data_IF_789247706201
#
_entry.id   IF_789247706201
#
_cell.length_a   1.000
_cell.length_b   1.000
_cell.length_c   1.000
_cell.angle_alpha   90.00
_cell.angle_beta   90.00
_cell.angle_gamma   90.00
#
_symmetry.space_group_name_H-M   'P 1'
#
loop_
_entity.id
_entity.type
_entity.pdbx_description
1 polymer ?
#
# COMPACT_ATOMS: atom_id res chain seq x y z
N UNK A 1 8.45 11.62 31.31
CA UNK A 1 8.94 12.07 30.27
C UNK A 1 8.41 11.71 28.92
N UNK A 2 7.56 11.94 28.07
CA UNK A 2 7.08 11.71 27.19
C UNK A 2 8.31 11.11 25.79
N UNK A 3 8.26 9.88 25.62
CA UNK A 3 9.12 9.32 24.56
C UNK A 3 8.53 10.29 23.59
N UNK A 4 9.31 11.40 22.73
CA UNK A 4 8.53 11.78 21.07
C UNK A 4 8.54 10.10 20.27
N UNK A 5 7.56 10.02 20.00
CA UNK A 5 7.52 8.84 19.26
C UNK A 5 8.31 8.94 17.73
N UNK A 6 9.07 8.45 17.42
CA UNK A 6 9.51 8.52 15.82
C UNK A 6 8.85 8.33 15.35
N UNK A 7 8.28 9.62 14.45
CA UNK A 7 7.79 9.29 12.86
C UNK A 7 8.34 8.67 12.15
N UNK A 8 8.14 7.33 11.79
CA UNK A 8 8.17 6.49 11.00
C UNK A 8 7.90 7.17 9.36
N UNK A 9 9.51 7.64 8.24
CA UNK A 9 8.83 7.95 7.34
C UNK A 9 9.50 6.92 6.46
N UNK A 10 8.54 7.00 4.95
CA UNK A 10 8.89 5.97 3.76
C UNK A 10 10.08 6.58 3.24
N UNK A 11 11.20 6.01 3.05
CA UNK A 11 12.33 5.95 2.66
C UNK A 11 12.74 4.94 0.96
N UNK A 12 12.48 5.84 -0.02
CA UNK A 12 12.98 5.51 -1.22
C UNK A 12 14.26 5.40 -1.87
N UNK A 13 15.14 6.04 -0.96
CA UNK A 13 16.81 5.72 -1.08
C UNK A 13 16.75 6.45 -2.91
N UNK A 14 15.95 7.37 -3.50
CA UNK A 14 16.31 7.67 -4.56
C UNK A 14 15.95 6.61 -5.75
N UNK A 15 15.56 5.30 -5.09
CA UNK A 15 15.84 4.62 -6.26
C UNK A 15 14.49 4.21 -7.57
N UNK A 16 14.34 3.73 -8.49
CA UNK A 16 13.22 3.81 -9.05
C UNK A 16 13.55 2.49 -10.25
N UNK A 17 13.15 1.17 -10.38
CA UNK A 17 13.11 0.43 -11.08
C UNK A 17 11.69 0.05 -11.32
N UNK A 18 12.11 -0.78 -12.58
CA UNK A 18 10.78 -1.48 -13.71
C UNK A 18 10.25 -3.16 -12.39
N UNK A 19 8.65 -3.15 -12.71
CA UNK A 19 8.70 -4.46 -11.52
C UNK A 19 9.91 -5.79 -11.56
N UNK A 20 10.35 -5.93 -12.71
CA UNK A 20 11.31 -6.92 -12.71
C UNK A 20 12.54 -6.63 -12.41
N UNK A 21 12.86 -5.58 -11.77
CA UNK A 21 14.40 -5.68 -11.19
C UNK A 21 14.37 -5.51 -9.13
N UNK A 22 12.59 -5.66 -8.96
CA UNK A 22 12.46 -5.22 -7.47
C UNK A 22 12.66 -6.61 -6.91
N UNK A 23 13.27 -6.20 -5.93
CA UNK A 23 13.50 -7.01 -4.86
C UNK A 23 12.42 -7.74 -4.42
N UNK A 24 10.84 -7.30 -4.70
CA UNK A 24 9.95 -8.31 -4.15
C UNK A 24 9.66 -9.07 -4.85
N UNK A 25 10.04 -8.78 -6.69
CA UNK A 25 9.87 -9.95 -7.29
C UNK A 25 10.28 -10.87 -7.59
N UNK A 26 9.20 -12.14 -8.18
CA UNK A 26 9.57 -13.58 -7.91
C UNK A 26 10.27 -14.34 -6.51
N UNK A 27 9.53 -13.04 -5.74
CA UNK A 27 9.79 -13.63 -4.36
C UNK A 27 9.03 -14.76 -3.95
N UNK A 28 9.99 -16.03 -3.78
CA UNK A 28 9.60 -17.45 -3.11
C UNK A 28 9.65 -17.87 -2.11
N UNK A 29 10.19 -17.47 -1.62
CA UNK A 29 10.45 -18.40 0.39
C UNK A 29 10.13 -16.90 1.25
N UNK A 30 9.96 -17.58 2.37
CA UNK A 30 9.60 -16.86 3.34
C UNK A 30 10.86 -16.37 4.38
N UNK A 31 11.90 -17.28 4.30
CA UNK A 31 13.32 -16.70 5.04
C UNK A 31 14.01 -15.43 3.46
N UNK A 32 13.45 -15.97 2.96
CA UNK A 32 13.94 -14.19 2.15
C UNK A 32 13.03 -12.88 2.31
N UNK A 33 11.82 -13.57 2.69
CA UNK A 33 10.62 -12.00 2.85
C UNK A 33 11.37 -11.87 4.20
N UNK A 34 11.76 -12.71 5.21
CA UNK A 34 12.00 -12.37 6.90
C UNK A 34 13.19 -11.29 6.54
N UNK A 35 14.05 -11.49 5.90
CA UNK A 35 15.56 -11.28 5.47
C UNK A 35 15.31 -9.44 4.73
N UNK A 36 14.64 -9.48 3.67
CA UNK A 36 14.33 -8.36 3.37
C UNK A 36 13.18 -7.12 4.24
N UNK A 37 12.69 -7.66 5.11
CA UNK A 37 12.16 -7.06 5.93
C UNK A 37 12.78 -6.56 7.36
N UNK A 38 14.22 -7.17 7.26
CA UNK A 38 14.74 -7.05 8.58
C UNK A 38 14.02 -7.61 10.04
N UNK A 39 13.28 -8.83 9.86
CA UNK A 39 12.62 -9.19 10.91
C UNK A 39 12.19 -10.42 10.99
N UNK A 40 12.32 -11.16 11.93
CA UNK A 40 11.65 -12.47 12.21
C UNK A 40 10.53 -13.36 11.46
N UNK A 41 10.81 -14.49 10.90
CA UNK A 41 9.56 -14.99 10.58
C UNK A 41 8.60 -15.40 11.82
N UNK A 42 8.72 -15.60 12.67
CA UNK A 42 8.04 -15.99 14.21
C UNK A 42 7.44 -14.54 14.13
N UNK A 43 7.91 -13.31 14.35
CA UNK A 43 7.53 -12.13 14.45
C UNK A 43 6.27 -11.84 13.44
N UNK A 44 6.71 -12.01 12.10
CA UNK A 44 5.50 -11.67 11.12
C UNK A 44 4.31 -12.69 11.16
N UNK A 45 4.35 -13.56 11.69
CA UNK A 45 3.04 -14.63 11.80
C UNK A 45 2.28 -14.03 12.94
N UNK A 46 3.26 -13.08 14.33
CA UNK A 46 2.17 -12.33 15.06
C UNK A 46 1.58 -11.36 14.94
N UNK A 47 2.24 -10.13 13.62
CA UNK A 47 1.97 -9.63 13.53
C UNK A 47 0.91 -9.08 12.56
N UNK A 48 0.01 -10.59 11.98
CA UNK A 48 -0.73 -10.96 11.09
C UNK A 48 -1.63 -10.84 11.80
N UNK A 49 -2.01 -10.89 13.39
CA UNK A 49 -3.22 -10.89 14.12
C UNK A 49 -4.03 -9.02 13.89
N UNK A 50 -5.15 -9.44 13.40
CA UNK A 50 -5.95 -7.77 13.74
C UNK A 50 -5.95 -7.32 15.21
N UNK A 51 -5.29 -7.97 16.22
CA UNK A 51 -5.27 -7.14 17.23
C UNK A 51 -3.58 -6.13 17.59
N UNK A 52 -3.46 -5.81 16.33
CA UNK A 52 -1.97 -5.35 16.03
C UNK A 52 -2.57 -3.81 15.58
N UNK A 53 -3.93 -3.75 15.47
CA UNK A 53 -4.37 -2.09 14.93
C UNK A 53 -5.30 -1.70 16.45
N UNK A 54 -4.89 -0.36 16.56
CA UNK A 54 -5.94 0.21 17.24
C UNK A 54 -7.01 0.82 16.07
N UNK A 55 -8.20 0.62 16.43
CA UNK A 55 -9.30 1.16 15.54
C UNK A 55 -9.82 1.99 16.96
N UNK A 56 -10.39 3.07 15.98
CA UNK A 56 -10.79 4.34 16.76
C UNK A 56 -11.88 4.68 15.73
N UNK A 57 -13.27 5.68 16.50
CA UNK A 57 -13.85 6.32 15.64
C UNK A 57 -13.36 7.74 15.21
N UNK A 58 -13.08 8.73 14.35
CA UNK A 58 -12.77 9.94 14.69
C UNK A 58 -14.28 11.01 13.99
N UNK A 59 -14.49 11.52 14.93
CA UNK A 59 -15.19 12.43 14.42
C UNK A 59 -15.43 13.91 14.00
N UNK A 60 -13.81 14.00 13.97
CA UNK A 60 -13.45 15.63 13.96
C UNK A 60 -13.64 15.88 12.52
N UNK A 61 -14.66 15.40 11.58
CA UNK A 61 -14.76 15.60 10.21
C UNK A 61 -15.81 15.83 9.94
N UNK A 62 -16.83 16.05 9.35
CA UNK A 62 -18.05 16.44 8.57
C UNK A 62 -18.92 14.93 8.66
N UNK A 63 -18.24 13.84 8.98
CA UNK A 63 -18.67 12.39 8.86
C UNK A 63 -17.49 11.83 9.53
N UNK A 64 -18.10 11.08 10.49
CA UNK A 64 -17.22 9.60 11.38
C UNK A 64 -16.60 8.70 10.09
N UNK A 65 -15.29 8.66 10.52
CA UNK A 65 -14.60 7.59 9.62
C UNK A 65 -13.91 6.69 10.91
N UNK A 66 -14.06 5.40 10.40
CA UNK A 66 -13.19 4.23 11.68
C UNK A 66 -11.91 4.49 10.86
N UNK A 67 -10.60 4.88 11.60
CA UNK A 67 -9.19 4.98 11.64
C UNK A 67 -9.02 3.91 12.44
N UNK A 68 -8.52 3.15 11.35
CA UNK A 68 -7.39 1.87 11.75
C UNK A 68 -5.85 2.06 11.96
N UNK A 69 -5.28 2.32 12.73
CA UNK A 69 -4.00 2.64 13.00
C UNK A 69 -3.07 1.68 13.74
N UNK A 70 -2.05 0.81 12.48
CA UNK A 70 -1.27 -0.42 13.45
C UNK A 70 -0.10 0.06 14.26
N UNK A 71 0.04 -0.71 15.33
CA UNK A 71 0.91 -0.33 16.53
C UNK A 71 2.68 -0.24 15.85
N UNK A 72 3.34 0.07 16.32
CA UNK A 72 4.36 0.40 15.90
C UNK A 72 5.46 -0.32 15.47
N UNK A 73 5.23 -1.46 15.76
CA UNK A 73 5.91 -2.64 15.15
C UNK A 73 5.87 -3.37 14.10
N UNK A 74 3.68 -3.20 13.63
CA UNK A 74 3.69 -3.30 12.36
C UNK A 74 3.67 -2.08 11.69
N UNK A 75 3.44 -0.95 12.07
CA UNK A 75 4.17 0.29 11.32
C UNK A 75 5.46 0.51 10.76
N UNK A 76 6.35 -0.36 11.75
CA UNK A 76 7.56 -0.73 11.06
C UNK A 76 7.75 -1.36 9.91
N UNK A 77 7.22 -2.59 9.85
CA UNK A 77 7.00 -3.55 9.04
C UNK A 77 6.25 -2.89 7.65
N UNK A 78 5.29 -2.67 7.57
CA UNK A 78 4.52 -1.39 6.53
C UNK A 78 4.82 -0.41 5.65
N UNK A 79 5.51 0.34 6.88
CA UNK A 79 6.38 1.42 5.75
C UNK A 79 7.69 0.46 5.43
N UNK A 80 8.18 0.03 5.64
CA UNK A 80 9.32 -0.97 4.74
C UNK A 80 8.70 -1.69 3.87
N UNK A 81 7.91 -2.48 3.64
CA UNK A 81 7.00 -2.76 2.78
C UNK A 81 6.80 -1.49 1.50
N UNK A 82 5.87 -0.46 2.08
CA UNK A 82 5.46 0.72 1.55
C UNK A 82 6.56 1.40 0.45
N UNK A 83 8.07 1.16 1.51
CA UNK A 83 9.15 1.83 0.77
C UNK A 83 9.98 1.27 -0.55
N UNK A 84 9.50 0.09 -0.44
CA UNK A 84 10.07 -1.03 -1.76
C UNK A 84 8.77 -1.50 -2.55
N UNK A 85 8.06 -0.87 -2.17
CA UNK A 85 6.27 -0.73 -3.63
C UNK A 85 6.94 0.34 -4.30
N UNK A 86 7.00 1.96 -3.31
CA UNK A 86 7.31 3.27 -3.96
C UNK A 86 8.16 3.19 -4.86
N UNK A 87 9.83 2.46 -4.58
CA UNK A 87 10.92 2.03 -5.70
C UNK A 87 10.54 1.61 -6.86
N UNK A 88 9.20 0.52 -7.09
CA UNK A 88 8.74 0.05 -8.26
C UNK A 88 8.32 0.91 -9.39
N UNK A 89 8.87 1.53 -10.59
CA UNK A 89 8.00 2.12 -11.77
C UNK A 89 6.77 2.28 -11.53
N UNK A 90 5.83 3.00 -11.29
CA UNK A 90 3.98 3.38 -11.71
C UNK A 90 4.36 3.44 -13.20
N UNK A 91 2.90 3.29 -13.42
CA UNK A 91 2.48 3.53 -14.97
C UNK A 91 2.45 5.34 -14.98
N UNK A 92 2.42 5.93 -16.35
CA UNK A 92 2.17 7.08 -16.17
C UNK A 92 1.29 7.70 -15.87
N UNK A 93 -0.13 7.21 -16.16
CA UNK A 93 -2.03 8.08 -15.87
C UNK A 93 -1.80 7.89 -13.98
N UNK A 94 -1.14 7.28 -13.19
CA UNK A 94 -0.93 7.56 -11.43
C UNK A 94 -0.31 8.06 -11.70
N UNK A 95 -1.61 9.62 -10.71
CA UNK A 95 -0.87 10.58 -10.19
C UNK A 95 -0.92 10.78 -8.93
N UNK A 96 -1.88 9.98 -8.14
CA UNK A 96 -1.87 9.95 -6.71
C UNK A 96 -0.68 9.24 -6.11
N UNK A 97 -0.48 9.65 -5.00
CA UNK A 97 0.83 8.78 -4.44
C UNK A 97 2.08 9.00 -4.99
N UNK A 98 2.42 9.54 -6.00
CA UNK A 98 3.72 9.32 -6.55
C UNK A 98 4.25 10.48 -6.67
N UNK A 99 5.86 10.31 -5.68
CA UNK A 99 6.70 11.64 -5.54
C UNK A 99 6.98 12.33 -6.82
N UNK A 100 6.32 13.74 -7.12
CA UNK A 100 6.40 14.64 -8.10
C UNK A 100 5.06 14.73 -8.73
N UNK A 101 4.09 13.86 -8.81
CA UNK A 101 2.97 14.46 -9.36
C UNK A 101 2.15 14.98 -8.25
N UNK A 102 1.09 15.62 -9.01
CA UNK A 102 0.49 16.25 -8.04
C UNK A 102 -1.16 16.35 -9.21
N UNK A 103 -1.91 16.84 -8.23
CA UNK A 103 -3.70 16.63 -9.19
C UNK A 103 -3.56 18.50 -10.22
N UNK A 104 -1.97 19.35 -9.90
CA UNK A 104 -1.59 19.92 -10.92
C UNK A 104 -1.33 19.48 -12.41
N UNK A 105 -0.46 18.24 -11.65
CA UNK A 105 0.48 17.62 -13.27
C UNK A 105 -1.08 16.67 -14.07
N UNK A 106 -2.05 16.13 -12.93
CA UNK A 106 -2.94 15.48 -13.93
C UNK A 106 -3.79 16.38 -14.48
N UNK A 107 -4.00 17.54 -14.10
CA UNK A 107 -5.26 18.51 -15.11
C UNK A 107 -4.09 19.23 -16.41
N UNK A 108 -2.89 19.60 -16.16
CA UNK A 108 -2.06 19.62 -17.73
C UNK A 108 -1.81 18.59 -18.25
N UNK A 109 -2.32 17.52 -18.27
CA UNK A 109 -2.11 16.51 -18.97
C UNK A 109 -3.62 16.13 -20.05
N UNK A 110 -4.57 16.98 -19.36
CA UNK A 110 -5.91 16.75 -19.76
C UNK A 110 -6.47 17.98 -20.67
N UNK A 111 -5.49 19.44 -20.78
CA UNK A 111 -5.81 20.31 -21.09
C UNK A 111 -6.20 20.17 -22.63
N UNK A 112 -7.45 20.87 -23.44
CA UNK A 112 -7.12 20.45 -24.72
C UNK A 112 -8.03 18.53 -25.29
N UNK A 113 -8.66 17.95 -24.26
CA UNK A 113 -9.54 17.08 -24.55
C UNK A 113 -10.62 17.29 -24.10
N UNK A 114 -11.79 17.23 -25.20
CA UNK A 114 -13.34 18.03 -24.76
C UNK A 114 -14.22 16.74 -23.22
N UNK A 115 -14.04 15.71 -23.42
CA UNK A 115 -14.51 15.66 -22.46
C UNK A 115 -13.64 14.95 -21.09
N UNK A 116 -14.22 15.17 -20.32
CA UNK A 116 -13.98 14.89 -18.58
C UNK A 116 -15.63 14.40 -18.12
N UNK A 117 -14.83 12.99 -17.82
CA UNK A 117 -15.74 12.07 -17.06
C UNK A 117 -14.83 12.15 -15.12
N UNK A 118 -15.54 12.81 -15.10
CA UNK A 118 -15.69 13.03 -13.04
C UNK A 118 -16.24 11.64 -12.46
N UNK A 119 -15.60 10.59 -11.88
CA UNK A 119 -15.88 9.29 -11.63
C UNK A 119 -15.22 9.66 -10.28
N UNK A 120 -16.15 9.74 -8.99
CA UNK A 120 -15.63 9.62 -7.26
C UNK A 120 -15.70 8.14 -6.85
N UNK A 121 -14.90 7.29 -6.37
CA UNK A 121 -14.85 6.29 -5.93
C UNK A 121 -15.52 6.75 -4.87
N UNK A 122 -16.60 6.41 -4.21
CA UNK A 122 -17.53 6.22 -2.68
C UNK A 122 -16.34 5.23 -1.79
N UNK A 123 -15.90 5.12 -0.59
CA UNK A 123 -15.00 4.52 0.12
C UNK A 123 -13.96 3.59 -0.43
N UNK A 124 -12.75 4.23 -1.16
CA UNK A 124 -11.56 3.70 -1.57
C UNK A 124 -10.89 2.23 -1.05
N UNK A 125 -10.98 3.12 0.78
CA UNK A 125 -10.15 2.21 1.36
C UNK A 125 -10.64 1.12 1.68
N UNK A 126 -11.98 1.00 2.15
CA UNK A 126 -12.52 -0.53 2.32
C UNK A 126 -12.88 -0.96 0.76
N UNK A 127 -13.36 -0.64 0.32
CA UNK A 127 -13.05 -1.28 -1.33
C UNK A 127 -11.84 -2.03 -1.69
N UNK A 128 -10.36 -2.01 -0.95
CA UNK A 128 -9.55 -2.59 -1.51
C UNK A 128 -9.34 -3.37 -0.15
N UNK A 129 -10.06 -4.79 -1.18
CA UNK A 129 -10.18 -6.02 -0.08
C UNK A 129 -8.91 -6.66 0.09
N UNK A 130 -8.57 -7.97 1.26
CA UNK A 130 -7.25 -8.27 0.88
C UNK A 130 -6.74 -9.71 -0.69
N UNK A 131 -8.12 -10.08 -1.28
CA UNK A 131 -8.30 -10.88 -2.30
C UNK A 131 -6.92 -9.80 -3.61
N UNK A 132 -7.43 -7.97 -3.60
CA UNK A 132 -6.73 -7.51 -4.46
C UNK A 132 -5.29 -7.07 -4.16
N UNK A 133 -5.01 -7.13 -2.90
CA UNK A 133 -3.75 -6.93 -2.30
C UNK A 133 -2.96 -8.52 -2.48
N UNK A 134 -3.44 -9.66 -2.65
CA UNK A 134 -2.63 -10.81 -2.69
C UNK A 134 -2.59 -10.90 -4.32
N UNK A 135 -3.78 -10.59 -5.11
CA UNK A 135 -3.50 -10.61 -6.92
C UNK A 135 -2.50 -9.58 -7.21
N UNK A 136 -1.72 -8.51 -6.41
CA UNK A 136 -0.94 -7.85 -6.83
C UNK A 136 0.63 -8.73 -6.37
N UNK A 137 0.72 -9.08 -5.17
CA UNK A 137 1.79 -9.86 -4.84
C UNK A 137 2.01 -10.88 -5.92
N UNK A 138 0.90 -11.94 -6.07
CA UNK A 138 0.99 -12.75 -6.90
C UNK A 138 1.30 -13.23 -8.14
N UNK A 139 0.09 -12.03 -9.50
CA UNK A 139 0.04 -11.75 -10.35
C UNK A 139 1.27 -10.76 -11.07
N UNK A 140 1.44 -9.57 -10.49
CA UNK A 140 2.15 -8.51 -10.72
C UNK A 140 3.27 -8.74 -9.85
N UNK A 141 3.84 -9.12 -9.07
CA UNK A 141 5.00 -9.12 -8.45
C UNK A 141 5.48 -10.77 -8.72
N UNK A 142 4.64 -11.70 -9.10
CA UNK A 142 4.95 -13.24 -9.30
C UNK A 142 5.71 -14.06 -7.99
N UNK A 143 4.91 -13.25 -6.36
CA UNK A 143 5.47 -14.27 -5.24
C UNK A 143 4.90 -15.66 -5.63
N UNK A 144 5.53 -16.19 -4.42
CA UNK A 144 4.87 -17.72 -4.19
C UNK A 144 3.29 -17.36 -3.87
N UNK A 145 2.57 -17.79 -3.55
CA UNK A 145 1.08 -17.91 -2.87
C UNK A 145 1.26 -17.67 -1.53
N UNK A 146 2.44 -18.37 -0.94
CA UNK A 146 2.80 -18.45 0.63
C UNK A 146 3.21 -17.06 1.32
N UNK A 147 4.10 -16.34 0.11
CA UNK A 147 4.53 -15.56 0.03
C UNK A 147 3.28 -13.98 0.08
N UNK A 148 3.05 -14.37 -1.00
CA UNK A 148 1.77 -13.43 -0.94
C UNK A 148 0.25 -12.89 -0.24
N UNK A 149 0.38 -14.42 0.65
CA UNK A 149 -0.89 -14.53 1.67
C UNK A 149 -0.45 -13.78 2.62
N UNK A 150 1.25 -13.93 3.43
CA UNK A 150 1.09 -13.65 4.07
C UNK A 150 1.60 -11.95 4.28
N UNK A 151 1.94 -11.54 2.96
CA UNK A 151 2.16 -10.19 3.20
C UNK A 151 0.79 -9.39 2.77
N UNK A 152 -0.45 -9.91 2.16
CA UNK A 152 -1.66 -9.69 2.16
C UNK A 152 -2.23 -9.24 3.67
N UNK A 153 -1.65 -10.54 4.32
CA UNK A 153 -2.14 -10.08 5.86
C UNK A 153 -1.22 -8.96 6.32
N UNK A 154 -0.31 -9.29 6.53
CA UNK A 154 0.73 -7.60 7.26
C UNK A 154 0.14 -6.74 6.50
N UNK A 155 -0.41 -6.32 5.48
CA UNK A 155 -0.95 -4.82 4.64
C UNK A 155 -2.76 -4.88 4.98
N UNK A 156 -3.67 -5.67 5.66
CA UNK A 156 -5.04 -5.63 5.80
C UNK A 156 -5.08 -5.60 7.32
N UNK A 157 -6.47 -5.20 7.48
CA UNK A 157 -6.96 -5.25 9.05
C UNK A 157 -7.97 -5.66 8.72
N UNK A 158 -8.84 -6.13 9.30
CA UNK A 158 -10.22 -6.84 9.15
C UNK A 158 -10.78 -6.90 7.55
N UNK A 159 -10.02 -7.88 6.75
CA UNK A 159 -9.80 -8.03 5.47
C UNK A 159 -10.13 -7.17 4.40
N UNK A 160 -9.62 -5.84 4.76
CA UNK A 160 -9.18 -4.73 3.92
C UNK A 160 -8.48 -3.61 4.17
N UNK A 161 -8.04 -2.71 3.14
CA UNK A 161 -6.69 -1.95 3.61
C UNK A 161 -7.24 -0.88 5.04
N UNK A 162 -6.42 -0.94 5.71
CA UNK A 162 -6.21 0.19 7.14
C UNK A 162 -6.43 1.52 6.77
N UNK A 163 -7.04 2.45 6.94
CA UNK A 163 -7.37 3.58 6.52
C UNK A 163 -6.03 4.86 7.31
N UNK A 164 -5.54 4.47 8.45
CA UNK A 164 -4.68 5.16 9.27
C UNK A 164 -3.30 4.43 9.38
N UNK A 165 -2.44 3.25 8.22
CA UNK A 165 -1.81 3.40 8.00
C UNK A 165 -0.83 3.93 6.83
N UNK A 166 0.65 3.85 6.94
CA UNK A 166 1.57 4.23 5.46
C UNK A 166 1.29 3.53 4.69
N UNK A 167 1.13 2.20 4.45
CA UNK A 167 0.76 1.38 3.27
C UNK A 167 -0.59 1.73 2.64
N UNK A 168 -1.46 2.04 3.22
CA UNK A 168 -2.86 2.69 2.45
C UNK A 168 -2.53 3.59 0.67
N UNK A 169 -1.81 4.07 1.54
CA UNK A 169 -1.29 5.57 -0.39
C UNK A 169 -0.42 5.21 -1.48
N UNK A 170 0.44 4.28 -0.70
CA UNK A 170 1.14 3.51 -1.84
C UNK A 170 0.10 2.36 -2.77
N UNK A 171 -0.50 1.62 -1.93
CA UNK A 171 -1.13 0.37 -2.29
C UNK A 171 -2.42 1.37 -3.51
N UNK A 172 -2.36 2.94 -3.49
CA UNK A 172 -3.28 3.22 -4.03
C UNK A 172 -3.46 2.71 -5.78
N UNK A 173 -2.29 2.54 -6.65
CA UNK A 173 -1.60 2.37 -7.66
C UNK A 173 -1.79 0.39 -7.82
N UNK A 174 -2.14 0.48 -7.22
CA UNK A 174 -2.28 -1.92 -7.11
C UNK A 174 -3.59 -1.72 -7.24
N UNK A 175 -4.70 -0.71 -6.81
CA UNK A 175 -6.16 -1.19 -6.93
C UNK A 175 -6.35 -0.27 -8.58
N UNK A 176 -5.79 0.91 -8.83
CA UNK A 176 -5.76 1.76 -10.12
C UNK A 176 -5.32 0.81 -11.42
N UNK A 177 -4.17 -0.39 -11.19
CA UNK A 177 -4.14 -0.99 -11.90
C UNK A 177 -4.96 -2.20 -12.52
N UNK A 178 -5.70 -2.74 -11.69
CA UNK A 178 -7.01 -3.46 -12.26
C UNK A 178 -7.70 -3.31 -13.54
N UNK A 179 -8.28 -4.40 -13.90
CA UNK A 179 -9.10 -4.24 -15.46
C UNK A 179 -9.78 -3.06 -15.10
N UNK A 180 -10.44 -2.83 -14.29
CA UNK A 180 -11.74 -1.63 -14.34
C UNK A 180 -11.34 -0.36 -14.33
N UNK A 181 -9.48 -0.12 -14.64
CA UNK A 181 -9.09 1.70 -15.29
C UNK A 181 -8.19 1.10 -16.12
N UNK A 182 -8.48 -0.81 -17.05
CA UNK A 182 -7.34 -0.48 -18.33
C UNK A 182 -9.05 -0.37 -19.36
N UNK A 183 -10.01 -0.05 -19.03
CA UNK A 183 -10.93 0.39 -20.13
C UNK A 183 -11.30 1.69 -20.24
N UNK A 184 -10.38 2.71 -19.28
CA UNK A 184 -10.93 4.10 -19.31
C UNK A 184 -9.45 5.09 -20.08
#
# INVERSE_FOLDING_TARGET
>A
MSQKKQRLRIDVRNKKYPIADSCLFRLQSKRKLSQLLNTDLFVLKKLTDDSNYNCYIDTSGHKPREIEHPYFELDKIQTRIASLICRIEQPDYIHSGVKGRSHITNARQRVGRHSVLISDIQSFFPSTIKRMVFNFFYKRLQCSSDVSDLLANLCTCKGHIPTGSRISMPFVPCQLSWPVWRQL
#
